data_IF_028004184434
#
_entry.id   IF_028004184434
#
_cell.length_a   1.000
_cell.length_b   1.000
_cell.length_c   1.000
_cell.angle_alpha   90.00
_cell.angle_beta   90.00
_cell.angle_gamma   90.00
#
_symmetry.space_group_name_H-M   'P 1'
#
loop_
_entity.id
_entity.type
_entity.pdbx_description
1 polymer ?
#
# COMPACT_ATOMS: atom_id res chain seq x y z
N UNK A 1 2.11 -10.92 1.07
CA UNK A 1 1.20 -9.63 0.18
C UNK A 1 0.52 -10.24 1.53
N UNK A 2 0.05 -8.50 1.74
CA UNK A 2 -0.96 -8.05 2.59
C UNK A 2 -2.19 -7.00 2.13
N UNK A 3 -3.10 -7.29 2.24
CA UNK A 3 -4.35 -6.49 1.34
C UNK A 3 -4.93 -6.11 2.21
N UNK A 4 -5.54 -4.95 2.47
CA UNK A 4 -5.92 -3.65 3.12
C UNK A 4 -6.95 -2.98 2.60
N UNK A 5 -8.32 -3.17 2.40
CA UNK A 5 -9.42 -2.65 1.85
C UNK A 5 -9.44 -1.20 1.88
N UNK A 6 -8.56 -0.68 3.65
CA UNK A 6 -9.02 0.84 3.76
C UNK A 6 -7.26 1.24 4.56
N UNK A 7 -7.05 2.44 4.00
CA UNK A 7 -6.04 3.03 4.56
C UNK A 7 -6.61 3.20 5.34
N UNK A 8 -5.62 3.32 6.55
CA UNK A 8 -6.03 4.22 8.04
C UNK A 8 -4.81 4.27 9.06
N UNK A 9 -4.57 5.23 9.98
CA UNK A 9 -3.94 5.18 10.70
C UNK A 9 -3.70 4.11 11.23
N UNK A 10 -5.05 3.91 11.82
CA UNK A 10 -4.40 3.12 13.15
C UNK A 10 -4.60 1.71 13.04
N UNK A 11 -4.47 1.41 11.64
CA UNK A 11 -3.45 0.05 11.21
C UNK A 11 -2.27 -0.15 10.29
N UNK A 12 -2.36 0.87 10.14
CA UNK A 12 -0.85 1.12 9.22
C UNK A 12 0.04 1.75 10.72
N UNK A 13 0.52 1.32 11.41
CA UNK A 13 1.41 1.77 12.71
C UNK A 13 2.91 1.29 12.37
N UNK A 14 3.93 2.87 13.39
CA UNK A 14 4.93 2.07 13.45
C UNK A 14 5.25 0.99 14.17
N UNK A 15 4.53 0.61 15.25
CA UNK A 15 4.74 -0.33 15.82
C UNK A 15 3.24 -0.79 16.38
N UNK A 16 3.06 -2.71 16.51
CA UNK A 16 2.21 -3.00 16.32
C UNK A 16 2.09 -3.69 18.05
N UNK A 17 0.90 -4.06 18.48
CA UNK A 17 0.47 -3.91 20.00
C UNK A 17 1.28 -5.81 19.83
N UNK A 18 1.02 -6.38 19.37
CA UNK A 18 1.75 -8.18 19.06
C UNK A 18 1.72 -8.42 17.56
N UNK A 19 2.88 -9.26 17.60
CA UNK A 19 2.87 -9.38 16.39
C UNK A 19 2.51 -11.33 15.78
N UNK A 20 1.02 -11.21 15.30
CA UNK A 20 0.23 -12.24 14.99
C UNK A 20 1.17 -13.17 13.62
N UNK A 21 2.20 -12.35 12.65
CA UNK A 21 2.64 -12.77 11.61
C UNK A 21 4.06 -11.90 11.34
N UNK A 22 4.90 -12.28 10.74
CA UNK A 22 5.95 -11.54 10.21
C UNK A 22 6.38 -12.27 8.72
N UNK A 23 7.20 -11.30 8.14
CA UNK A 23 7.58 -11.92 6.41
C UNK A 23 8.72 -12.32 6.60
N UNK A 24 8.92 -13.57 5.57
CA UNK A 24 10.07 -13.89 5.32
C UNK A 24 11.31 -12.76 4.66
N UNK A 25 12.21 -12.66 4.92
CA UNK A 25 13.26 -11.72 4.84
C UNK A 25 13.85 -11.44 3.81
N UNK A 26 14.23 -12.51 2.97
CA UNK A 26 14.43 -12.92 2.02
C UNK A 26 13.31 -13.01 0.51
N UNK A 27 11.96 -12.91 0.81
CA UNK A 27 11.07 -12.80 0.56
C UNK A 27 10.30 -11.73 -0.37
N UNK A 28 9.97 -11.05 -1.22
CA UNK A 28 9.17 -10.13 -1.49
C UNK A 28 8.11 -9.53 -1.01
N UNK A 29 7.20 -9.13 0.02
CA UNK A 29 6.39 -8.69 0.23
C UNK A 29 5.75 -7.15 0.58
N UNK A 30 4.84 -7.34 -0.40
CA UNK A 30 3.89 -5.92 -0.13
C UNK A 30 2.91 -5.69 -0.01
N UNK A 31 2.42 -4.70 1.01
CA UNK A 31 1.47 -4.22 1.48
C UNK A 31 0.60 -3.37 0.20
N UNK A 32 -0.94 -3.70 0.00
CA UNK A 32 -1.62 -3.26 -0.78
C UNK A 32 -2.79 -2.31 -0.36
N UNK A 33 -3.33 -1.37 -0.66
CA UNK A 33 -3.91 -0.32 0.26
C UNK A 33 -4.95 0.44 -1.06
N UNK A 34 -6.06 0.60 -0.81
CA UNK A 34 -6.58 1.56 -1.72
C UNK A 34 -6.16 2.88 -1.90
N UNK A 35 -5.27 3.10 -1.18
CA UNK A 35 -4.22 4.42 -1.46
C UNK A 35 -3.04 4.30 -2.48
N UNK A 36 -2.20 3.11 -2.15
CA UNK A 36 -0.97 3.11 -2.24
C UNK A 36 -0.58 1.55 -2.41
N UNK A 37 0.67 1.00 -3.03
CA UNK A 37 1.22 0.02 -2.88
C UNK A 37 2.71 0.03 -2.48
N UNK A 38 3.21 -0.41 -0.86
CA UNK A 38 4.42 -0.34 -0.33
C UNK A 38 4.84 -1.68 0.20
N UNK A 39 6.25 -1.77 -0.92
CA UNK A 39 6.79 -2.66 -0.74
C UNK A 39 7.56 -3.40 0.88
N UNK A 40 8.05 -4.24 1.53
CA UNK A 40 8.76 -4.39 2.44
C UNK A 40 9.97 -4.50 1.96
N UNK A 41 11.31 -3.78 1.63
CA UNK A 41 13.03 -3.94 1.40
C UNK A 41 13.77 -3.32 2.29
N UNK A 42 14.74 -4.21 2.77
CA UNK A 42 15.41 -3.94 3.66
C UNK A 42 15.32 -3.80 5.27
N UNK A 43 13.60 -4.35 5.46
CA UNK A 43 12.90 -4.00 6.42
C UNK A 43 12.14 -2.77 7.04
N UNK A 44 12.26 -2.20 5.68
CA UNK A 44 11.67 -0.65 5.61
C UNK A 44 10.54 -0.85 4.74
N UNK A 45 9.28 0.15 4.80
CA UNK A 45 8.06 -0.06 4.33
C UNK A 45 8.12 1.40 3.40
N UNK A 46 8.71 1.68 2.05
CA UNK A 46 8.84 2.65 1.23
C UNK A 46 7.53 2.69 0.32
N UNK A 47 6.90 3.54 -0.27
CA UNK A 47 5.84 3.92 -0.93
C UNK A 47 6.80 3.48 -2.54
N UNK A 48 5.75 2.41 -3.08
CA UNK A 48 6.07 2.47 -5.05
C UNK A 48 5.47 3.13 -5.72
N UNK A 49 3.85 2.90 -5.27
CA UNK A 49 3.08 4.41 -6.44
C UNK A 49 2.34 4.18 -5.13
N UNK A 50 1.23 5.36 -5.63
CA UNK A 50 0.19 5.69 -5.20
C UNK A 50 -0.95 5.73 -6.28
N UNK A 51 -2.41 5.51 -5.68
CA UNK A 51 -3.43 5.74 -6.39
C UNK A 51 -3.64 7.27 -7.38
N UNK A 52 -3.96 6.52 -8.56
CA UNK A 52 -4.46 8.39 -9.36
C UNK A 52 -5.53 8.87 -8.80
N UNK A 53 -6.20 8.66 -7.68
CA UNK A 53 -7.11 9.31 -7.19
C UNK A 53 -7.14 9.31 -5.60
N UNK A 54 -5.64 9.71 -5.13
CA UNK A 54 -5.07 10.48 -3.60
C UNK A 54 -4.37 11.46 -3.90
N UNK A 55 -3.26 11.57 -2.95
CA UNK A 55 -2.35 13.00 -2.68
C UNK A 55 -1.32 11.99 -1.92
N UNK A 56 -0.26 12.18 -2.04
CA UNK A 56 0.82 11.71 -1.20
C UNK A 56 0.65 12.35 0.12
N UNK A 57 0.14 13.59 0.51
CA UNK A 57 -0.56 14.31 1.51
C UNK A 57 -1.39 13.43 1.87
N UNK A 58 -2.50 12.72 1.66
CA UNK A 58 -3.61 12.25 1.94
C UNK A 58 -3.01 11.14 2.40
N UNK A 59 -2.04 9.91 1.84
CA UNK A 59 -1.13 8.60 2.15
C UNK A 59 -0.39 9.43 3.70
N UNK A 60 0.28 10.45 3.73
CA UNK A 60 1.05 10.83 4.94
C UNK A 60 -0.25 11.06 5.73
N UNK A 61 -1.11 11.29 5.89
CA UNK A 61 -1.95 11.93 7.06
C UNK A 61 -2.73 10.32 7.58
N UNK A 62 -2.35 9.78 6.62
CA UNK A 62 -3.25 8.10 7.06
C UNK A 62 -2.09 7.12 7.25
N UNK A 63 -0.77 7.66 7.19
CA UNK A 63 0.41 6.66 7.95
C UNK A 63 0.98 7.06 8.92
N UNK A 64 1.27 5.66 9.45
CA UNK A 64 1.48 5.91 11.17
C UNK A 64 3.01 6.37 11.31
N UNK A 65 3.69 5.87 10.29
CA UNK A 65 5.14 6.02 10.09
C UNK A 65 5.50 7.19 9.07
N UNK A 66 6.65 7.41 9.41
CA UNK A 66 7.14 9.63 8.44
C UNK A 66 7.24 8.72 6.93
N UNK A 67 6.60 9.57 6.22
CA UNK A 67 7.19 8.87 4.65
C UNK A 67 7.69 10.18 4.48
N UNK A 68 9.26 10.77 3.73
CA UNK A 68 10.23 11.29 3.41
C UNK A 68 10.39 11.25 1.84
N UNK A 69 9.75 10.69 1.24
CA UNK A 69 9.30 10.49 -0.29
C UNK A 69 8.70 11.89 -0.66
N UNK A 70 9.30 12.84 -1.48
CA UNK A 70 9.07 14.13 -1.91
C UNK A 70 7.57 14.17 -2.97
N UNK A 71 7.81 12.83 -4.02
CA UNK A 71 7.30 12.90 -5.25
C UNK A 71 7.00 10.52 -5.24
N UNK A 72 6.29 10.09 -6.11
CA UNK A 72 5.94 8.98 -6.11
C UNK A 72 5.06 8.80 -7.21
N UNK A 73 5.38 7.42 -7.91
CA UNK A 73 4.35 7.60 -8.98
C UNK A 73 3.30 6.99 -8.67
N UNK A 74 2.35 7.36 -9.94
CA UNK A 74 0.88 7.19 -10.09
C UNK A 74 1.12 5.57 -10.51
N UNK A 75 0.42 4.12 -9.81
CA UNK A 75 -0.27 3.18 -10.47
C UNK A 75 -1.02 3.41 -11.53
N UNK A 76 -0.76 2.94 -12.95
CA UNK A 76 -1.96 2.97 -13.81
C UNK A 76 -3.38 3.19 -13.14
N UNK A 77 -4.06 3.84 -13.72
CA UNK A 77 -5.63 3.68 -14.06
C UNK A 77 -6.07 2.36 -14.41
N UNK A 78 -6.91 1.63 -14.38
CA UNK A 78 -7.33 0.19 -14.86
C UNK A 78 -7.69 1.25 -16.43
N UNK A 79 -7.27 0.74 -17.42
CA UNK A 79 -7.67 0.76 -19.04
C UNK A 79 -9.46 -0.16 -19.07
N UNK A 80 -10.65 0.80 -19.22
CA UNK A 80 -12.03 0.08 -18.90
C UNK A 80 -11.50 -1.08 -20.00
N UNK A 81 -11.87 -2.27 -18.97
CA UNK A 81 -12.10 -3.23 -19.78
C UNK A 81 -13.17 -3.66 -19.95
N UNK A 82 -13.03 -4.40 -21.72
CA UNK A 82 -14.50 -4.59 -21.98
C UNK A 82 -14.97 -5.65 -20.87
N UNK A 83 -16.32 -5.13 -20.43
CA UNK A 83 -17.32 -6.55 -19.21
C UNK A 83 -17.03 -7.32 -19.61
N UNK A 84 -16.43 -8.28 -18.64
CA UNK A 84 -16.04 -9.82 -19.28
C UNK A 84 -17.17 -10.56 -19.14
N UNK A 85 -17.45 -10.62 -20.44
CA UNK A 85 -18.86 -11.38 -20.73
C UNK A 85 -18.73 -12.95 -20.87
N UNK A 86 -19.00 -13.51 -19.21
CA UNK A 86 -18.25 -14.15 -18.49
C UNK A 86 -19.74 -14.63 -17.89
N UNK A 87 -20.99 -15.40 -18.13
CA UNK A 87 -21.28 -16.83 -17.71
C UNK A 87 -22.13 -16.44 -16.00
N UNK A 88 -23.15 -16.08 -16.41
CA UNK A 88 -24.14 -16.69 -14.98
C UNK A 88 -25.04 -17.88 -15.44
#
# INVERSE_FOLDING_TARGET
MVWKTKHDKNSLVERVQFVTAAPDPVREFTVVTNLDNSPLKDGKTELDSISPYTTLKEVRENTGWEIIQREVPLFPVPIPAEPCNGIL
#
